data_IF_663648481208
#
_entry.id   IF_663648481208
#
_cell.length_a   1.000
_cell.length_b   1.000
_cell.length_c   1.000
_cell.angle_alpha   90.00
_cell.angle_beta   90.00
_cell.angle_gamma   90.00
#
_symmetry.space_group_name_H-M   'P 1'
#
loop_
_entity.id
_entity.type
_entity.pdbx_description
1 polymer ?
#
# COMPACT_ATOMS: atom_id res chain seq x y z
N UNK A 1 -17.80 9.78 -17.47
CA UNK A 1 -15.95 9.73 -18.15
C UNK A 1 -15.31 10.62 -16.90
N UNK A 2 -14.30 10.12 -17.07
CA UNK A 2 -13.14 10.59 -16.14
C UNK A 2 -12.33 11.64 -16.81
N UNK A 3 -11.72 12.89 -16.24
CA UNK A 3 -10.62 13.83 -17.53
C UNK A 3 -9.53 13.19 -17.65
N UNK A 4 -9.24 13.60 -19.00
CA UNK A 4 -8.06 12.78 -19.58
C UNK A 4 -6.49 12.99 -18.36
N UNK A 5 -6.88 14.22 -17.49
CA UNK A 5 -5.86 13.88 -16.09
C UNK A 5 -5.44 13.18 -14.99
N UNK A 6 -6.96 12.56 -15.40
CA UNK A 6 -7.04 11.41 -14.06
C UNK A 6 -7.13 10.22 -14.57
N UNK A 7 -6.48 9.87 -16.00
CA UNK A 7 -6.62 8.67 -16.63
C UNK A 7 -4.99 7.87 -15.89
N UNK A 8 -5.02 6.88 -15.63
CA UNK A 8 -3.63 6.29 -15.51
C UNK A 8 -2.63 6.13 -16.71
N UNK A 9 -1.53 6.02 -16.42
CA UNK A 9 -0.70 6.22 -17.63
C UNK A 9 0.39 7.52 -18.42
N UNK A 10 1.35 7.62 -18.43
CA UNK A 10 1.81 9.08 -18.81
C UNK A 10 1.50 9.00 -20.54
N UNK A 11 1.27 9.90 -20.84
CA UNK A 11 0.93 10.39 -22.58
C UNK A 11 2.15 9.93 -23.58
N UNK A 12 1.49 9.26 -24.37
CA UNK A 12 2.89 9.14 -25.69
C UNK A 12 3.55 7.91 -25.20
N UNK A 13 3.16 7.21 -23.98
CA UNK A 13 3.77 6.20 -23.62
C UNK A 13 3.15 4.60 -23.57
N UNK A 14 3.98 3.11 -23.66
CA UNK A 14 3.17 2.13 -23.46
C UNK A 14 3.85 1.21 -22.35
N UNK A 15 3.12 0.16 -21.86
CA UNK A 15 3.54 -0.63 -20.80
C UNK A 15 3.47 -0.40 -19.62
N UNK A 16 2.59 0.60 -19.45
CA UNK A 16 1.91 0.99 -18.15
C UNK A 16 0.87 0.44 -18.44
N UNK A 17 0.36 -0.27 -17.00
CA UNK A 17 -0.64 -0.59 -16.68
C UNK A 17 -1.73 0.37 -16.44
N UNK A 18 -3.03 0.71 -17.07
CA UNK A 18 -4.00 1.65 -16.90
C UNK A 18 -4.54 1.54 -15.62
N UNK A 19 -4.19 1.58 -14.00
CA UNK A 19 -4.57 1.60 -13.03
C UNK A 19 -3.24 2.86 -12.17
N UNK A 20 -3.66 2.96 -10.95
CA UNK A 20 -2.99 3.89 -10.56
C UNK A 20 -2.65 3.18 -9.06
N UNK A 21 -1.79 3.16 -8.24
CA UNK A 21 -0.70 2.47 -7.26
C UNK A 21 -0.46 3.74 -6.32
N UNK A 22 -1.06 3.56 -5.08
CA UNK A 22 -1.05 3.94 -4.03
C UNK A 22 -0.60 2.82 -2.93
N UNK A 23 1.13 3.09 -2.82
CA UNK A 23 1.82 2.46 -1.40
C UNK A 23 1.89 3.15 -0.32
N UNK A 24 1.43 3.17 1.16
CA UNK A 24 1.96 3.27 2.45
C UNK A 24 2.44 2.98 3.27
N UNK A 25 3.84 3.81 3.69
CA UNK A 25 4.99 2.87 4.57
C UNK A 25 4.20 3.36 5.72
N UNK A 26 4.12 2.22 6.43
CA UNK A 26 3.98 1.79 7.76
C UNK A 26 5.08 1.48 8.93
N UNK A 27 5.18 2.61 9.96
CA UNK A 27 5.85 2.27 10.90
C UNK A 27 4.70 1.64 12.41
N UNK A 28 5.57 0.33 12.85
CA UNK A 28 4.94 0.04 13.81
C UNK A 28 4.69 0.72 15.31
N UNK A 29 4.02 0.83 15.73
CA UNK A 29 4.15 1.45 17.32
C UNK A 29 5.23 1.23 18.13
N UNK A 30 6.25 1.59 18.65
CA UNK A 30 6.85 1.23 19.55
C UNK A 30 6.57 0.71 20.51
N UNK A 31 7.44 -0.50 21.09
CA UNK A 31 6.76 -1.48 22.16
C UNK A 31 6.09 -2.32 21.61
N UNK A 32 5.08 -2.46 20.31
CA UNK A 32 4.48 -3.21 19.77
C UNK A 32 5.43 -4.54 19.63
N UNK A 33 4.94 -5.85 19.73
CA UNK A 33 5.47 -6.76 19.24
C UNK A 33 4.73 -6.97 17.79
N UNK A 34 5.51 -8.00 17.09
CA UNK A 34 5.64 -8.07 15.94
C UNK A 34 4.06 -9.21 15.53
N UNK A 35 3.93 -9.88 16.28
CA UNK A 35 2.78 -10.41 16.39
C UNK A 35 1.69 -10.29 16.44
N UNK A 36 1.68 -8.90 17.44
CA UNK A 36 0.42 -7.89 17.84
C UNK A 36 0.48 -7.10 16.83
N UNK A 37 1.52 -6.31 16.20
CA UNK A 37 1.23 -5.82 14.80
C UNK A 37 0.80 -6.62 14.10
N UNK A 38 0.66 -7.87 13.26
CA UNK A 38 0.28 -8.33 12.23
C UNK A 38 -1.12 -8.64 12.46
N UNK A 39 -1.22 -9.05 13.91
CA UNK A 39 -2.69 -9.46 14.26
C UNK A 39 -3.65 -8.44 14.07
N UNK A 40 -3.06 -7.22 14.81
CA UNK A 40 -4.10 -5.89 14.76
C UNK A 40 -4.47 -5.14 13.33
N UNK A 41 -3.02 -5.83 12.95
CA UNK A 41 -3.26 -4.46 11.23
C UNK A 41 -4.41 -5.80 10.44
N UNK A 42 -3.88 -6.77 10.01
CA UNK A 42 -4.83 -7.78 9.75
C UNK A 42 -6.59 -8.13 9.94
N UNK A 43 -6.40 -8.63 10.99
CA UNK A 43 -7.82 -8.61 12.07
C UNK A 43 -8.81 -7.66 12.53
N UNK A 44 -8.59 -6.66 12.75
CA UNK A 44 -9.24 -5.45 13.04
C UNK A 44 -9.14 -4.05 12.42
N UNK A 45 -7.70 -3.93 12.02
CA UNK A 45 -7.84 -2.42 11.02
C UNK A 45 -8.16 -3.23 9.42
N UNK A 46 -7.17 -3.73 8.77
CA UNK A 46 -7.53 -4.25 7.32
C UNK A 46 -9.23 -4.77 6.99
N UNK A 47 -9.41 -5.37 7.90
CA UNK A 47 -10.42 -5.78 7.40
C UNK A 47 -11.80 -5.11 7.68
N UNK A 48 -11.52 -3.90 8.43
CA UNK A 48 -13.02 -2.58 8.67
C UNK A 48 -12.46 -1.82 7.73
N UNK A 49 -11.52 -1.81 6.45
CA UNK A 49 -11.24 -1.22 5.07
C UNK A 49 -12.25 -1.96 4.18
N UNK A 50 -12.06 -3.44 3.93
CA UNK A 50 -12.77 -4.03 3.23
C UNK A 50 -14.23 -3.39 2.45
N UNK A 51 -14.84 -3.46 3.37
CA UNK A 51 -16.42 -2.53 2.49
C UNK A 51 -16.37 -1.85 1.92
N UNK A 52 -15.24 -0.55 2.43
CA UNK A 52 -15.19 0.52 1.75
C UNK A 52 -14.39 0.25 0.81
N UNK A 53 -13.40 0.14 0.44
CA UNK A 53 -12.85 -0.49 -0.48
C UNK A 53 -13.17 -0.99 -2.08
N UNK A 54 -14.69 -1.51 -1.31
CA UNK A 54 -15.18 -2.41 -2.09
C UNK A 54 -15.92 -1.50 -3.01
N UNK A 55 -16.88 -0.75 -2.25
CA UNK A 55 -17.61 0.55 -2.62
C UNK A 55 -16.98 1.62 -3.57
N UNK A 56 -15.80 1.80 -3.85
CA UNK A 56 -15.32 2.79 -4.26
C UNK A 56 -14.69 1.87 -5.28
N UNK A 57 -14.64 0.77 -5.46
CA UNK A 57 -14.32 -0.33 -7.03
C UNK A 57 -13.09 -0.44 -7.13
N UNK A 58 -11.71 -0.67 -5.89
CA UNK A 58 -10.45 -0.42 -5.69
C UNK A 58 -10.36 -1.71 -5.97
N UNK A 59 -9.20 -2.82 -7.07
CA UNK A 59 -9.14 -3.61 -7.60
C UNK A 59 -7.96 -4.35 -6.91
N UNK A 60 -7.39 -3.97 -5.95
CA UNK A 60 -6.70 -4.97 -4.97
C UNK A 60 -6.37 -4.16 -3.48
N UNK A 61 -6.12 -4.94 -2.95
CA UNK A 61 -5.47 -4.21 -1.17
C UNK A 61 -5.05 -5.29 -0.78
N UNK A 62 -3.59 -4.77 -0.14
CA UNK A 62 -2.32 -6.09 0.08
C UNK A 62 -1.52 -5.10 1.06
N UNK A 63 -1.48 -6.14 1.87
CA UNK A 63 -0.01 -5.93 3.36
C UNK A 63 1.25 -6.74 2.54
N UNK A 64 2.33 -5.99 2.86
CA UNK A 64 3.41 -6.53 2.90
C UNK A 64 4.26 -6.18 4.38
N UNK A 65 4.59 -7.07 4.67
CA UNK A 65 5.49 -6.78 6.34
C UNK A 65 7.00 -6.72 5.53
N UNK A 66 7.75 -6.00 6.86
CA UNK A 66 9.77 -6.17 6.89
C UNK A 66 9.78 -6.24 8.45
N UNK A 67 9.24 -7.13 8.91
CA UNK A 67 9.56 -7.29 10.44
C UNK A 67 10.75 -7.73 10.60
N UNK A 68 11.44 -8.21 11.69
CA UNK A 68 12.34 -8.29 12.27
C UNK A 68 13.40 -9.89 11.40
N UNK A 69 12.19 -10.98 11.15
CA UNK A 69 12.11 -12.15 10.78
C UNK A 69 12.50 -11.48 9.52
N UNK A 70 11.98 -11.05 8.63
CA UNK A 70 12.01 -10.48 7.33
C UNK A 70 13.33 -9.67 6.67
N UNK A 71 13.73 -8.73 7.70
CA UNK A 71 15.04 -7.99 7.64
C UNK A 71 16.05 -8.60 7.60
N UNK A 72 16.05 -9.46 8.44
CA UNK A 72 17.26 -10.83 8.95
C UNK A 72 17.31 -11.82 7.68
N UNK A 73 16.18 -12.30 6.84
CA UNK A 73 16.25 -12.86 5.95
C UNK A 73 17.37 -12.55 4.81
N UNK A 74 16.44 -11.41 4.23
CA UNK A 74 16.82 -10.17 3.28
C UNK A 74 18.94 -9.99 3.83
N UNK A 75 19.23 -9.12 4.42
CA UNK A 75 20.34 -9.44 5.66
C UNK A 75 21.52 -10.32 4.71
N UNK A 76 20.63 -10.95 5.10
CA UNK A 76 21.40 -12.63 5.01
C UNK A 76 22.04 -12.97 3.63
N UNK A 77 20.94 -12.85 2.71
CA UNK A 77 20.75 -13.06 1.39
C UNK A 77 21.83 -11.65 0.66
N UNK A 78 22.01 -10.79 1.28
CA UNK A 78 22.75 -9.65 0.64
C UNK A 78 24.33 -9.59 1.18
N UNK A 79 24.29 -10.57 2.42
CA UNK A 79 25.16 -10.82 3.08
C UNK A 79 25.94 -9.54 4.01
N UNK A 80 24.73 -8.82 4.41
CA UNK A 80 24.52 -7.80 5.50
C UNK A 80 24.71 -6.53 4.50
N UNK A 81 24.61 -6.32 3.12
CA UNK A 81 24.79 -5.36 2.41
C UNK A 81 23.25 -4.53 2.15
N UNK A 82 22.67 -5.04 2.26
CA UNK A 82 21.14 -4.31 1.84
C UNK A 82 21.24 -3.24 2.78
N UNK A 83 20.29 -2.61 2.09
CA UNK A 83 19.84 -1.25 2.36
C UNK A 83 18.75 -1.03 2.35
N UNK A 84 18.20 -1.59 3.86
CA UNK A 84 16.35 -1.68 4.10
C UNK A 84 15.91 -0.26 4.52
N UNK A 85 14.97 0.55 4.11
CA UNK A 85 14.12 1.47 4.20
C UNK A 85 13.81 0.81 6.02
N UNK A 86 13.49 1.95 6.70
CA UNK A 86 13.27 1.62 8.30
C UNK A 86 11.79 2.15 8.35
N UNK A 87 11.29 0.82 7.87
CA UNK A 87 9.52 0.48 7.81
C UNK A 87 9.13 -1.03 8.23
N UNK A 88 7.98 -1.25 8.94
CA UNK A 88 7.57 -2.23 9.52
C UNK A 88 6.91 -2.72 8.44
N UNK A 89 5.71 -2.04 7.17
CA UNK A 89 5.17 -2.46 6.29
C UNK A 89 4.77 -1.44 5.19
N UNK A 90 4.75 -2.02 4.08
CA UNK A 90 3.60 -1.12 3.32
C UNK A 90 2.12 -1.52 3.31
N UNK A 91 1.45 -0.89 3.08
CA UNK A 91 0.16 -1.40 2.36
C UNK A 91 -0.02 -0.57 0.97
N UNK A 92 -0.43 -1.32 -0.11
CA UNK A 92 -0.95 -1.51 -1.12
C UNK A 92 -2.32 -1.24 -2.09
N UNK A 93 -2.75 0.04 -2.42
CA UNK A 93 -4.12 -0.25 -2.73
C UNK A 93 -3.86 -0.04 -4.52
N UNK A 94 -4.67 -0.45 -4.97
CA UNK A 94 -4.71 -0.49 -6.77
C UNK A 94 -5.89 -0.03 -6.77
N UNK A 95 -6.27 1.04 -7.44
CA UNK A 95 -7.46 1.74 -8.00
C UNK A 95 -7.46 1.78 -10.04
N UNK A 96 -8.67 1.99 -10.43
CA UNK A 96 -8.81 2.15 -11.63
C UNK A 96 -8.49 3.47 -11.78
N UNK A 97 -8.69 4.52 -11.62
CA UNK A 97 -7.76 5.94 -11.47
C UNK A 97 -8.00 6.59 -10.63
N UNK A 98 -7.64 7.82 -11.26
CA UNK A 98 -7.38 8.80 -9.70
C UNK A 98 -8.47 9.40 -9.11
N UNK A 99 -9.62 8.90 -10.16
CA UNK A 99 -10.95 9.79 -9.58
C UNK A 99 -11.27 8.63 -8.19
N UNK A 100 -10.93 7.41 -8.66
CA UNK A 100 -11.31 6.33 -7.57
C UNK A 100 -10.52 6.76 -6.11
N UNK A 101 -8.79 7.06 -6.66
CA UNK A 101 -8.25 7.62 -5.41
C UNK A 101 -8.57 8.40 -4.41
N UNK A 102 -9.72 9.92 -5.39
CA UNK A 102 -9.63 10.65 -4.69
C UNK A 102 -11.02 10.52 -3.85
N UNK A 103 -11.83 9.64 -4.47
CA UNK A 103 -13.28 9.33 -3.78
C UNK A 103 -13.03 8.77 -2.47
N UNK A 104 -11.95 7.67 -2.48
CA UNK A 104 -11.49 6.99 -1.22
C UNK A 104 -10.98 7.78 -0.09
N UNK A 105 -10.07 8.58 -0.88
CA UNK A 105 -9.34 9.73 0.76
C UNK A 105 -10.09 10.82 1.28
N UNK A 106 -11.25 11.02 0.17
CA UNK A 106 -12.68 12.11 0.66
C UNK A 106 -13.69 10.87 1.74
N UNK A 107 -13.15 9.91 1.86
CA UNK A 107 -14.52 8.93 2.10
C UNK A 107 -14.81 9.24 3.62
N UNK A 108 -15.99 9.67 4.20
CA UNK A 108 -16.00 10.14 5.64
C UNK A 108 -15.43 8.63 6.70
N UNK A 109 -16.47 7.63 6.23
CA UNK A 109 -16.03 6.05 6.93
C UNK A 109 -14.79 5.55 6.95
N UNK A 110 -13.59 6.43 5.43
CA UNK A 110 -12.24 5.73 4.89
C UNK A 110 -11.65 6.92 6.24
N UNK A 111 -11.82 7.80 6.84
CA UNK A 111 -11.33 8.85 7.29
C UNK A 111 -11.56 8.48 9.07
N UNK A 112 -12.64 8.46 9.21
CA UNK A 112 -12.76 7.61 10.34
C UNK A 112 -11.87 6.52 11.18
N UNK A 113 -11.76 5.30 9.89
CA UNK A 113 -10.41 4.25 10.35
C UNK A 113 -8.83 5.10 10.89
N UNK A 114 -8.97 6.41 10.36
CA UNK A 114 -7.60 7.17 10.81
C UNK A 114 -7.34 7.15 11.94
N UNK A 115 -8.66 7.33 13.21
CA UNK A 115 -8.41 7.46 14.32
C UNK A 115 -8.33 5.84 15.13
N UNK A 116 -7.66 4.49 14.37
CA UNK A 116 -7.93 3.17 14.94
C UNK A 116 -6.10 3.14 14.37
N UNK A 117 -5.14 4.11 14.00
CA UNK A 117 -3.71 4.19 13.75
C UNK A 117 -2.82 4.10 15.22
N UNK A 118 -3.30 4.40 15.85
CA UNK A 118 -2.63 5.01 17.26
C UNK A 118 -2.54 3.68 18.20
N UNK A 119 -3.25 2.54 17.54
CA UNK A 119 -3.91 1.31 18.39
C UNK A 119 -2.21 0.61 17.73
N UNK A 120 -2.24 0.88 16.63
CA UNK A 120 -1.20 -0.40 16.16
C UNK A 120 0.36 0.08 15.25
N UNK A 121 0.28 1.75 15.16
CA UNK A 121 1.62 2.37 14.18
C UNK A 121 1.90 3.64 15.04
N UNK A 122 2.87 4.45 14.28
CA UNK A 122 3.08 5.97 14.49
C UNK A 122 2.90 6.24 13.14
N UNK A 123 1.33 7.32 13.15
CA UNK A 123 0.85 7.84 12.36
C UNK A 123 1.80 9.14 11.52
N UNK A 124 2.94 9.52 12.84
CA UNK A 124 3.39 10.85 12.43
C UNK A 124 4.88 10.68 11.40
N UNK A 125 4.72 8.82 11.44
CA UNK A 125 6.25 8.84 10.26
C UNK A 125 5.50 7.93 8.81
N UNK A 126 3.94 8.21 8.96
CA UNK A 126 3.28 7.10 7.91
C UNK A 126 3.79 8.46 6.60
N UNK A 127 4.21 7.63 5.10
CA UNK A 127 4.42 8.30 4.30
C UNK A 127 3.88 7.61 2.98
N UNK A 128 3.36 8.37 1.62
CA UNK A 128 2.75 7.83 0.61
C UNK A 128 2.87 8.11 -0.49
N UNK A 129 3.49 6.97 -1.64
CA UNK A 129 4.22 7.02 -3.16
C UNK A 129 2.97 6.94 -3.92
N UNK A 130 2.67 7.17 -4.89
CA UNK A 130 1.07 7.37 -5.35
C UNK A 130 1.60 7.38 -6.74
N UNK A 131 1.45 6.49 -7.80
CA UNK A 131 2.14 7.08 -9.42
C UNK A 131 1.09 5.41 -9.91
N UNK A 132 1.69 5.84 -11.44
CA UNK A 132 1.17 4.59 -12.56
C UNK A 132 2.17 3.70 -12.55
N UNK A 133 1.60 2.39 -12.38
CA UNK A 133 2.96 1.17 -12.98
C UNK A 133 3.01 0.73 -14.09
N UNK A 134 4.43 0.63 -14.35
CA UNK A 134 4.76 0.36 -15.35
C UNK A 134 5.55 -0.97 -15.80
N UNK A 135 5.03 -2.27 -16.51
CA UNK A 135 5.14 -3.36 -16.22
C UNK A 135 5.97 -4.38 -17.11
N UNK A 136 6.81 -4.89 -17.15
CA UNK A 136 7.68 -5.61 -17.42
C UNK A 136 7.41 -7.19 -17.29
N UNK A 137 7.48 -7.48 -16.45
CA UNK A 137 6.55 -9.16 -16.04
C UNK A 137 5.67 -9.01 -15.48
N UNK A 138 4.43 -9.78 -15.53
CA UNK A 138 3.58 -10.24 -14.67
C UNK A 138 3.03 -11.78 -15.15
N UNK A 139 2.55 -12.52 -13.60
CA UNK A 139 2.53 -13.84 -13.84
C UNK A 139 3.58 -14.62 -13.65
N UNK A 140 4.74 -14.20 -14.04
CA UNK A 140 5.96 -14.73 -14.32
C UNK A 140 6.28 -14.88 -16.02
N UNK A 141 5.70 -13.68 -17.08
CA UNK A 141 5.57 -13.79 -18.33
C UNK A 141 5.73 -12.45 -18.20
N UNK A 142 7.26 -12.13 -19.46
CA UNK A 142 7.09 -10.99 -20.52
C UNK A 142 5.38 -10.07 -20.30
N UNK A 143 5.65 -8.57 -20.16
CA UNK A 143 4.51 -7.88 -20.85
C UNK A 143 5.13 -6.45 -21.22
N UNK A 144 4.02 -5.79 -22.06
CA UNK A 144 4.50 -4.91 -22.80
C UNK A 144 5.07 -5.52 -23.84
#
# INVERSE_FOLDING_TARGET
MVPKSFQAGYPNTEGFRKVVKATIYIKKKQGMSDEDFIDYYNNKHAQRAVPILQRHGIISYSLTYHLERDQKVIQDIMQGNAKLLDYDAICTFVFPDYLALAKFMYDKEGAALNGDHDNFMDDSQMKMMVGDEYMLVENGQRVG
#
